data_IF_035145654543
#
_entry.id   IF_035145654543
#
_cell.length_a   1.000
_cell.length_b   1.000
_cell.length_c   1.000
_cell.angle_alpha   90.00
_cell.angle_beta   90.00
_cell.angle_gamma   90.00
#
_symmetry.space_group_name_H-M   'P 1'
#
loop_
_entity.id
_entity.type
_entity.pdbx_description
1 polymer ?
#
# COMPACT_ATOMS: atom_id res chain seq x y z
N UNK A 1 55.24 -18.03 46.71
CA UNK A 1 54.25 -18.42 47.45
C UNK A 1 53.59 -16.92 46.34
N UNK A 2 52.29 -17.96 45.72
CA UNK A 2 51.33 -17.32 44.87
C UNK A 2 50.41 -16.90 45.66
N UNK A 3 50.14 -15.68 45.44
CA UNK A 3 48.00 -15.25 46.23
C UNK A 3 47.40 -15.43 44.61
N UNK A 4 46.14 -16.23 45.13
CA UNK A 4 45.03 -17.13 44.10
C UNK A 4 44.15 -16.05 43.48
N UNK A 5 43.98 -16.20 42.71
CA UNK A 5 42.06 -15.47 41.57
C UNK A 5 40.89 -15.31 43.17
N UNK A 6 40.79 -14.55 42.72
CA UNK A 6 39.42 -14.37 43.29
C UNK A 6 38.75 -13.57 42.17
N UNK A 7 37.69 -14.12 42.07
CA UNK A 7 36.96 -13.66 40.41
C UNK A 7 35.25 -12.89 40.64
N UNK A 8 35.19 -11.67 41.12
CA UNK A 8 34.13 -11.30 41.61
C UNK A 8 33.78 -10.34 40.36
N UNK A 9 33.59 -10.39 39.14
CA UNK A 9 33.02 -9.52 38.09
C UNK A 9 31.36 -9.74 38.52
N UNK A 10 30.91 -8.22 38.49
CA UNK A 10 29.08 -8.39 39.01
C UNK A 10 29.09 -6.97 38.39
N UNK A 11 28.56 -7.21 36.85
CA UNK A 11 27.77 -6.49 36.09
C UNK A 11 26.93 -5.52 36.61
N UNK A 12 27.34 -4.26 35.86
CA UNK A 12 26.88 -2.88 35.63
C UNK A 12 27.33 -2.40 35.02
N UNK A 13 26.48 -2.43 34.11
CA UNK A 13 26.30 -1.08 32.68
C UNK A 13 25.44 -2.16 31.75
N UNK A 14 23.99 -1.79 31.57
CA UNK A 14 23.55 -1.80 30.03
C UNK A 14 21.94 -1.48 30.44
N UNK A 15 21.65 0.18 30.89
CA UNK A 15 20.71 0.57 30.65
C UNK A 15 20.90 1.97 30.07
N UNK A 16 21.21 1.90 29.04
CA UNK A 16 21.11 3.03 28.02
C UNK A 16 21.54 2.83 26.43
N UNK A 17 20.11 2.51 25.88
CA UNK A 17 21.01 1.46 24.33
C UNK A 17 19.59 1.25 23.98
N UNK A 18 18.68 2.75 24.24
CA UNK A 18 17.03 2.38 23.35
C UNK A 18 16.32 3.44 22.94
N UNK A 19 17.86 4.20 21.96
CA UNK A 19 17.22 5.76 21.41
C UNK A 19 18.09 5.88 20.25
N UNK A 20 18.57 5.32 19.28
CA UNK A 20 19.06 5.08 17.84
C UNK A 20 18.07 4.98 17.30
N UNK A 21 16.85 4.48 17.38
CA UNK A 21 15.96 4.20 16.41
C UNK A 21 14.95 5.09 15.77
N UNK A 22 15.64 6.71 15.93
CA UNK A 22 15.21 8.00 15.24
C UNK A 22 16.17 8.93 15.07
N UNK A 23 16.62 8.59 14.03
CA UNK A 23 17.15 9.78 12.59
C UNK A 23 17.58 8.89 11.43
N UNK A 24 16.68 9.26 10.79
CA UNK A 24 16.22 9.89 8.72
C UNK A 24 14.77 10.24 9.27
N UNK A 25 14.66 11.66 8.68
CA UNK A 25 14.03 12.63 9.21
C UNK A 25 14.14 13.68 8.43
N UNK A 26 14.86 14.17 8.28
CA UNK A 26 15.29 15.97 7.49
C UNK A 26 16.06 15.76 6.25
N UNK A 27 16.20 16.84 5.45
CA UNK A 27 16.84 16.51 3.77
C UNK A 27 17.83 17.98 4.44
N UNK A 28 19.05 17.42 4.09
CA UNK A 28 20.64 18.54 4.37
C UNK A 28 20.99 18.54 5.08
N UNK A 29 22.31 17.79 5.69
CA UNK A 29 23.47 17.78 5.82
C UNK A 29 24.21 17.01 5.88
N UNK A 30 25.64 17.29 5.50
CA UNK A 30 26.83 16.69 4.71
C UNK A 30 27.51 15.38 5.82
N UNK A 31 27.82 14.57 6.00
CA UNK A 31 28.27 13.75 5.96
C UNK A 31 29.24 14.38 7.60
N UNK A 32 29.07 12.97 8.45
CA UNK A 32 29.58 12.40 9.28
C UNK A 32 30.09 11.07 9.51
N UNK A 33 30.93 10.90 9.47
CA UNK A 33 31.68 8.79 9.22
C UNK A 33 31.81 8.47 10.67
N UNK A 34 31.19 7.62 11.04
CA UNK A 34 31.25 6.76 12.25
C UNK A 34 30.34 5.37 12.03
N UNK A 35 30.84 4.12 12.12
CA UNK A 35 30.17 2.72 11.82
C UNK A 35 28.82 3.24 12.79
N UNK A 36 27.82 3.58 12.04
CA UNK A 36 26.49 3.59 12.57
C UNK A 36 26.08 1.95 13.14
N UNK A 37 26.34 1.50 14.49
CA UNK A 37 25.72 0.48 15.18
C UNK A 37 23.98 0.35 15.18
N UNK A 38 23.27 0.06 13.80
CA UNK A 38 21.97 0.14 14.18
C UNK A 38 21.57 -0.74 12.50
N UNK A 39 20.53 -1.34 12.75
CA UNK A 39 20.61 -2.63 11.92
C UNK A 39 20.64 -1.83 10.29
N UNK A 40 21.66 -2.37 9.22
CA UNK A 40 21.04 -1.64 8.12
C UNK A 40 19.56 -1.92 7.38
N UNK A 41 19.33 -1.02 7.02
CA UNK A 41 17.78 -0.91 6.26
C UNK A 41 18.34 -1.72 5.03
N UNK A 42 17.61 -2.77 4.14
CA UNK A 42 17.62 -3.54 3.03
C UNK A 42 17.07 -3.14 2.01
N UNK A 43 17.49 -3.70 0.60
CA UNK A 43 16.22 -3.63 -0.24
C UNK A 43 14.91 -4.15 0.12
N UNK A 44 13.72 -4.30 -0.49
CA UNK A 44 12.95 -4.54 -0.12
C UNK A 44 11.87 -3.30 0.75
N UNK A 45 12.26 -2.66 1.29
CA UNK A 45 11.94 -1.26 2.15
C UNK A 45 10.73 -0.71 0.90
N UNK A 46 9.56 -0.24 1.27
CA UNK A 46 8.66 0.68 0.67
C UNK A 46 7.35 1.25 1.73
N UNK A 47 7.25 2.52 1.04
CA UNK A 47 6.29 3.26 0.79
C UNK A 47 4.76 2.91 1.09
N UNK A 48 3.54 2.15 1.05
CA UNK A 48 2.33 1.98 1.04
C UNK A 48 1.25 2.42 1.28
N UNK A 49 0.70 3.17 -0.06
CA UNK A 49 -1.26 3.41 0.69
C UNK A 49 -2.06 2.44 -0.04
N UNK A 50 -2.90 1.99 0.69
CA UNK A 50 -3.70 1.48 0.11
C UNK A 50 -4.92 1.55 0.57
N UNK A 51 -5.81 1.64 -0.44
CA UNK A 51 -6.86 2.78 -0.94
C UNK A 51 -8.04 1.80 -0.43
N UNK A 52 -9.37 2.29 0.69
CA UNK A 52 -10.77 1.58 0.70
C UNK A 52 -11.35 2.40 -0.22
N UNK A 53 -12.78 2.07 -0.77
CA UNK A 53 -13.31 2.45 -1.34
C UNK A 53 -14.37 4.03 -1.20
N UNK A 54 -14.15 3.50 -0.15
CA UNK A 54 -15.02 4.81 0.72
C UNK A 54 -13.79 6.38 0.69
N UNK A 55 -12.55 6.22 0.36
CA UNK A 55 -11.85 7.01 0.12
C UNK A 55 -11.01 6.97 1.57
N UNK A 56 -11.12 6.31 2.61
CA UNK A 56 -10.03 5.91 3.85
C UNK A 56 -8.77 5.34 3.08
N UNK A 57 -7.94 5.31 3.66
CA UNK A 57 -6.39 4.09 3.28
C UNK A 57 -6.02 3.68 4.65
N UNK A 58 -5.04 2.61 4.21
CA UNK A 58 -4.40 2.10 5.34
C UNK A 58 -2.92 2.41 4.49
N UNK A 59 -1.88 3.02 5.43
CA UNK A 59 -0.84 4.06 5.06
C UNK A 59 0.58 3.21 5.66
N UNK A 60 1.28 2.64 5.16
CA UNK A 60 2.24 1.38 5.57
C UNK A 60 3.68 1.88 5.29
N UNK A 61 4.10 1.70 6.34
CA UNK A 61 6.09 1.93 6.11
C UNK A 61 6.54 0.10 6.22
N UNK A 62 6.92 -0.57 5.64
CA UNK A 62 7.96 -1.58 5.22
C UNK A 62 9.30 -1.40 5.38
N UNK A 63 9.74 -2.06 6.01
CA UNK A 63 11.25 -1.94 6.41
C UNK A 63 11.96 -3.26 6.65
N UNK A 64 12.96 -3.29 5.57
CA UNK A 64 13.61 -4.68 5.76
C UNK A 64 14.79 -4.60 6.72
N UNK A 65 15.39 -5.78 7.15
CA UNK A 65 16.69 -5.55 7.90
C UNK A 65 17.69 -6.98 7.89
N UNK A 66 18.71 -7.18 7.67
CA UNK A 66 19.49 -7.94 7.74
C UNK A 66 19.49 -8.11 9.18
N UNK A 67 19.61 -9.23 10.05
CA UNK A 67 20.03 -9.73 11.34
C UNK A 67 21.18 -10.84 10.86
N UNK A 68 22.29 -10.48 10.79
CA UNK A 68 23.74 -10.66 10.84
C UNK A 68 24.01 -11.07 11.68
N UNK A 69 23.77 -10.93 13.17
CA UNK A 69 24.41 -10.97 14.44
C UNK A 69 23.53 -11.13 15.48
N UNK A 70 24.06 -11.98 16.93
CA UNK A 70 22.61 -11.76 17.80
C UNK A 70 22.29 -10.55 18.15
N UNK A 71 23.22 -9.79 18.06
CA UNK A 71 22.45 -8.04 18.80
C UNK A 71 21.76 -7.96 18.00
N UNK A 72 21.68 -7.95 16.85
CA UNK A 72 20.99 -7.13 15.86
C UNK A 72 19.22 -8.38 15.70
N UNK A 73 19.34 -9.33 15.89
CA UNK A 73 18.50 -10.54 15.89
C UNK A 73 17.89 -9.66 17.68
N UNK A 74 18.46 -9.54 18.43
CA UNK A 74 18.11 -8.85 20.06
C UNK A 74 17.23 -7.81 20.04
N UNK A 75 18.23 -6.83 19.25
CA UNK A 75 17.09 -5.83 18.83
C UNK A 75 15.95 -5.64 18.31
N UNK A 76 16.15 -6.58 17.32
CA UNK A 76 14.78 -6.72 16.36
C UNK A 76 13.42 -7.38 17.44
N UNK A 77 14.05 -8.46 18.03
CA UNK A 77 12.95 -8.95 19.23
C UNK A 77 12.07 -8.07 20.42
N UNK A 78 13.01 -7.28 20.44
CA UNK A 78 12.84 -5.93 21.75
C UNK A 78 12.16 -5.53 20.89
N UNK A 79 12.48 -4.88 20.14
CA UNK A 79 11.46 -4.14 19.18
C UNK A 79 10.27 -4.81 18.80
N UNK A 80 9.66 -5.94 18.59
CA UNK A 80 8.48 -7.01 18.50
C UNK A 80 7.92 -6.89 19.97
N UNK A 81 8.63 -6.97 20.99
CA UNK A 81 7.68 -6.82 22.21
C UNK A 81 7.23 -5.73 22.49
N UNK A 82 8.08 -4.77 22.28
CA UNK A 82 7.75 -3.31 22.83
C UNK A 82 7.60 -2.27 21.42
N UNK A 83 6.33 -2.33 20.71
CA UNK A 83 6.16 -1.59 19.54
C UNK A 83 5.55 0.12 20.03
N UNK A 84 5.57 0.48 21.31
CA UNK A 84 4.54 1.41 21.37
C UNK A 84 5.56 2.48 21.02
N UNK A 85 6.27 2.70 21.52
CA UNK A 85 7.43 3.90 21.17
C UNK A 85 7.59 3.87 19.68
N UNK A 86 7.36 3.04 18.34
CA UNK A 86 7.39 3.30 17.57
C UNK A 86 5.74 3.55 16.97
N UNK A 87 4.85 2.72 17.26
CA UNK A 87 3.47 3.01 17.09
C UNK A 87 3.09 4.75 17.38
N UNK A 88 3.13 5.01 18.14
CA UNK A 88 3.32 6.35 18.58
C UNK A 88 3.56 7.74 18.27
N UNK A 89 5.16 7.23 17.68
CA UNK A 89 5.97 7.98 16.96
C UNK A 89 5.08 8.17 15.53
N UNK A 90 4.98 7.34 14.67
CA UNK A 90 4.54 7.45 13.61
C UNK A 90 2.97 7.73 14.05
N UNK A 91 2.30 7.57 13.70
CA UNK A 91 0.80 7.95 14.57
C UNK A 91 0.78 9.27 14.70
N UNK A 92 1.68 10.13 15.51
CA UNK A 92 1.82 11.82 15.61
C UNK A 92 2.05 12.42 14.36
N UNK A 93 3.37 11.80 14.13
CA UNK A 93 3.73 11.83 12.54
C UNK A 93 2.79 12.37 11.43
N UNK A 94 2.30 11.28 11.44
CA UNK A 94 0.65 10.78 10.32
C UNK A 94 -0.46 11.60 10.36
N UNK A 95 -0.70 12.03 11.72
CA UNK A 95 -1.35 13.16 12.34
C UNK A 95 -1.63 14.39 11.99
N UNK A 96 -0.13 14.96 12.04
CA UNK A 96 0.49 16.36 11.95
C UNK A 96 0.25 16.26 10.46
N UNK A 97 0.42 15.82 9.80
CA UNK A 97 0.32 15.54 8.09
C UNK A 97 -1.10 15.62 7.85
N UNK A 98 -2.01 14.84 7.99
CA UNK A 98 -3.53 15.09 8.16
C UNK A 98 -3.82 16.54 8.24
N UNK A 99 -3.54 16.76 9.50
CA UNK A 99 -3.95 18.09 10.07
C UNK A 99 -3.61 19.13 9.12
N UNK A 100 -2.44 19.29 8.44
CA UNK A 100 -1.80 20.12 7.45
C UNK A 100 -2.71 19.98 6.19
N UNK A 101 -2.93 18.64 5.29
CA UNK A 101 -3.49 18.21 4.32
C UNK A 101 -4.91 18.32 4.65
N UNK A 102 -5.56 18.43 5.88
CA UNK A 102 -7.06 18.72 6.45
C UNK A 102 -7.46 20.53 5.46
N UNK A 103 -6.16 21.22 6.24
CA UNK A 103 -6.16 22.81 6.14
C UNK A 103 -6.28 22.89 4.78
N UNK A 104 -5.40 22.19 3.86
CA UNK A 104 -4.70 22.80 2.47
C UNK A 104 -5.87 22.36 1.58
N UNK A 105 -6.50 21.36 2.07
CA UNK A 105 -7.67 20.98 1.00
C UNK A 105 -8.95 21.57 1.15
N UNK A 106 -9.38 21.78 2.74
CA UNK A 106 -10.74 22.11 3.25
C UNK A 106 -11.37 20.77 3.60
N UNK A 107 -10.98 19.40 3.58
CA UNK A 107 -11.79 18.58 4.07
C UNK A 107 -11.36 17.61 5.29
N UNK A 108 -12.21 17.20 5.69
CA UNK A 108 -11.97 16.28 7.65
C UNK A 108 -10.98 15.60 6.78
N UNK A 109 -9.71 14.98 7.66
CA UNK A 109 -9.34 13.96 7.75
C UNK A 109 -8.48 13.65 9.36
N UNK A 110 -8.11 12.42 9.55
CA UNK A 110 -7.46 11.96 10.46
C UNK A 110 -7.05 11.24 10.47
N UNK A 111 -5.89 10.43 11.58
CA UNK A 111 -4.94 9.07 11.55
C UNK A 111 -5.37 8.48 12.65
N UNK A 112 -5.42 7.17 12.68
CA UNK A 112 -5.95 6.43 13.95
C UNK A 112 -5.30 4.67 13.83
N UNK A 113 -5.08 3.99 15.08
CA UNK A 113 -5.35 2.35 14.16
C UNK A 113 -4.21 2.25 14.13
N UNK A 114 -2.58 3.16 14.55
CA UNK A 114 -1.46 2.72 14.34
C UNK A 114 -0.76 1.56 15.01
N UNK A 115 -0.43 0.98 14.14
CA UNK A 115 0.32 -0.82 14.55
C UNK A 115 1.47 -1.30 13.88
N UNK A 116 2.35 -1.77 14.83
CA UNK A 116 3.74 -2.38 13.78
C UNK A 116 3.27 -4.36 14.22
N UNK A 117 3.79 -4.87 12.88
CA UNK A 117 4.01 -6.17 12.57
C UNK A 117 5.46 -6.37 12.57
N UNK A 118 6.12 -7.15 13.14
CA UNK A 118 7.26 -7.94 12.93
C UNK A 118 7.68 -9.12 12.60
N UNK A 119 7.77 -9.35 11.79
CA UNK A 119 8.08 -11.23 11.19
C UNK A 119 9.52 -11.23 10.81
N UNK A 120 10.51 -12.29 10.92
CA UNK A 120 11.80 -12.70 10.87
C UNK A 120 11.39 -14.02 9.85
N UNK A 121 12.56 -14.47 9.09
CA UNK A 121 12.58 -15.28 8.35
C UNK A 121 14.15 -15.45 7.99
N UNK A 122 15.11 -16.75 8.40
CA UNK A 122 16.16 -17.21 7.69
C UNK A 122 17.18 -15.88 7.60
N UNK A 123 17.29 -14.84 8.97
CA UNK A 123 18.16 -13.75 9.20
C UNK A 123 18.05 -12.47 8.24
N UNK A 124 16.37 -12.49 8.20
CA UNK A 124 16.21 -11.10 7.48
C UNK A 124 14.88 -10.82 8.46
N UNK A 125 14.91 -10.02 9.03
CA UNK A 125 13.97 -9.10 9.85
C UNK A 125 12.86 -8.39 8.30
N UNK A 126 11.22 -8.49 8.77
CA UNK A 126 10.52 -7.58 7.93
C UNK A 126 9.44 -6.66 9.31
N UNK A 127 9.73 -5.40 9.09
CA UNK A 127 8.47 -4.12 10.05
C UNK A 127 7.70 -3.68 9.01
N UNK A 128 6.45 -4.08 9.36
CA UNK A 128 5.08 -3.07 9.23
C UNK A 128 4.73 -2.33 9.88
N UNK A 129 4.77 -0.88 9.76
CA UNK A 129 4.05 0.23 10.51
C UNK A 129 3.06 0.60 9.71
N UNK A 130 1.91 0.34 10.58
CA UNK A 130 0.50 1.23 9.57
C UNK A 130 -0.05 1.26 10.21
N UNK A 131 -0.66 3.03 10.11
CA UNK A 131 -1.95 3.69 10.69
C UNK A 131 -3.50 3.94 9.25
N UNK A 132 -4.63 4.00 9.73
CA UNK A 132 -5.58 4.12 8.88
C UNK A 132 -5.83 5.78 8.87
N UNK A 133 -5.99 6.00 7.69
CA UNK A 133 -5.91 7.58 7.06
C UNK A 133 -7.26 8.02 6.75
N UNK A 134 -8.35 8.62 7.32
CA UNK A 134 -9.72 8.91 6.82
C UNK A 134 -9.88 9.93 6.20
N UNK A 135 -10.17 9.56 5.18
CA UNK A 135 -11.02 10.34 4.14
C UNK A 135 -9.06 11.03 3.29
N UNK A 136 -8.67 10.21 3.09
CA UNK A 136 -7.49 10.52 2.47
C UNK A 136 -7.53 10.91 1.02
N UNK A 137 -7.63 10.09 0.13
CA UNK A 137 -8.77 10.04 -1.52
C UNK A 137 -9.80 10.79 -0.87
N UNK A 138 -9.72 11.74 -2.82
CA UNK A 138 -11.59 12.51 -2.27
C UNK A 138 -12.01 11.52 -2.98
N UNK A 139 -13.29 11.21 -3.03
CA UNK A 139 -14.90 10.84 -3.60
C UNK A 139 -15.06 11.18 -4.77
N UNK A 140 -14.62 11.35 -5.35
CA UNK A 140 -15.77 12.10 -7.07
C UNK A 140 -16.33 10.86 -7.62
N UNK A 141 -17.72 10.98 -7.41
CA UNK A 141 -18.80 9.36 -7.89
C UNK A 141 -18.24 8.47 -7.23
N UNK A 142 -18.07 7.48 -7.75
CA UNK A 142 -17.37 6.19 -8.33
C UNK A 142 -15.97 6.34 -8.20
N UNK A 143 -15.15 7.16 -8.30
CA UNK A 143 -13.89 7.55 -8.58
C UNK A 143 -13.06 8.11 -7.09
N UNK A 144 -11.90 7.99 -7.33
CA UNK A 144 -11.39 7.87 -5.99
C UNK A 144 -10.03 9.00 -7.04
N UNK A 145 -9.87 9.79 -6.18
CA UNK A 145 -8.70 11.04 -6.49
C UNK A 145 -8.11 10.83 -5.10
N UNK A 146 -6.51 10.61 -5.13
CA UNK A 146 -5.17 11.09 -4.18
C UNK A 146 -4.84 12.23 -5.19
N UNK A 147 -4.04 13.07 -3.79
CA UNK A 147 -3.36 14.02 -4.53
C UNK A 147 -2.83 14.58 -3.50
N UNK A 148 -3.20 15.46 -2.41
CA UNK A 148 -2.69 16.00 -1.52
C UNK A 148 -2.44 14.72 -0.14
N UNK A 149 -1.13 14.62 0.46
CA UNK A 149 -0.25 15.46 0.98
C UNK A 149 0.90 14.94 -0.46
N UNK A 150 0.66 14.39 -1.29
CA UNK A 150 1.59 14.13 -2.12
C UNK A 150 2.21 14.90 -3.33
N UNK A 151 1.26 15.76 -3.52
CA UNK A 151 1.21 17.01 -4.27
C UNK A 151 1.91 17.82 -4.11
N UNK A 152 2.42 18.36 -2.81
CA UNK A 152 3.13 18.99 -2.15
C UNK A 152 4.66 18.67 -2.02
N UNK A 153 5.75 18.75 -2.88
CA UNK A 153 6.73 17.96 -2.80
C UNK A 153 7.33 16.74 -2.18
N UNK A 154 6.18 15.98 -2.10
CA UNK A 154 6.48 14.62 -2.05
C UNK A 154 7.73 13.64 -2.81
N UNK A 155 8.85 13.40 -1.94
CA UNK A 155 9.53 12.59 -2.49
C UNK A 155 10.22 11.72 -2.30
N UNK A 156 9.49 10.60 -2.22
CA UNK A 156 9.90 8.83 -1.36
C UNK A 156 11.14 8.80 -1.54
N UNK A 157 11.59 8.37 -0.36
CA UNK A 157 12.95 7.99 0.03
C UNK A 157 13.04 6.74 -0.30
N UNK A 158 11.81 6.05 -0.76
CA UNK A 158 11.95 4.25 -0.93
C UNK A 158 10.86 4.17 -1.97
N UNK A 159 10.43 2.98 -2.46
CA UNK A 159 9.42 3.17 -3.73
C UNK A 159 8.47 3.27 -2.94
N UNK A 160 7.42 4.08 -4.01
CA UNK A 160 5.95 4.87 -3.55
C UNK A 160 4.56 3.79 -3.92
N UNK A 161 4.16 2.48 -3.44
CA UNK A 161 2.69 2.03 -3.81
C UNK A 161 1.76 2.25 -3.64
N UNK A 162 1.14 2.60 -4.58
CA UNK A 162 -0.33 3.07 -4.34
C UNK A 162 -1.07 1.90 -4.65
N UNK A 163 -2.28 1.25 -3.97
CA UNK A 163 -2.89 0.15 -4.03
C UNK A 163 -4.01 0.46 -3.95
N UNK A 164 -4.65 0.20 -4.81
CA UNK A 164 -6.89 0.17 -5.29
C UNK A 164 -7.29 -0.27 -4.43
N UNK A 165 -8.64 0.30 -4.02
CA UNK A 165 -9.74 -0.98 -3.52
C UNK A 165 -9.78 -2.07 -4.86
N UNK A 166 -10.03 -3.15 -3.95
CA UNK A 166 -10.65 -4.49 -5.11
C UNK A 166 -11.79 -4.35 -5.86
N UNK A 167 -11.17 -4.39 -7.02
CA UNK A 167 -11.73 -3.86 -8.54
C UNK A 167 -11.94 -2.32 -9.29
N UNK A 168 -11.16 -1.88 -8.27
CA UNK A 168 -10.81 -0.67 -9.16
C UNK A 168 -9.32 -1.00 -9.90
N UNK A 169 -9.20 0.12 -10.84
CA UNK A 169 -7.69 -0.19 -11.62
C UNK A 169 -7.07 1.51 -11.39
N UNK A 170 -6.12 2.15 -11.88
CA UNK A 170 -5.48 3.46 -12.07
C UNK A 170 -5.93 3.87 -13.11
N UNK A 171 -6.98 4.68 -13.54
CA UNK A 171 -7.02 5.45 -14.83
C UNK A 171 -6.66 6.65 -15.44
N UNK A 172 -5.66 7.55 -14.55
CA UNK A 172 -4.89 8.97 -14.92
C UNK A 172 -4.01 8.85 -13.85
N UNK A 173 -2.74 9.13 -13.98
CA UNK A 173 -1.67 10.22 -12.97
C UNK A 173 -1.18 10.88 -13.84
N UNK A 174 -1.01 12.44 -13.04
CA UNK A 174 -0.08 13.39 -13.42
C UNK A 174 1.19 13.07 -13.65
N UNK A 175 1.93 12.09 -12.30
CA UNK A 175 3.26 11.52 -13.02
C UNK A 175 2.99 10.01 -13.43
N UNK A 176 3.34 9.39 -14.34
CA UNK A 176 3.69 8.14 -14.98
C UNK A 176 4.37 7.24 -13.58
N UNK A 177 3.08 5.93 -13.53
CA UNK A 177 3.98 4.97 -13.04
C UNK A 177 5.20 4.61 -13.29
N UNK A 178 6.14 4.02 -12.36
CA UNK A 178 7.39 3.13 -13.18
C UNK A 178 6.80 1.67 -13.79
N UNK A 179 5.83 1.04 -12.68
CA UNK A 179 5.34 0.08 -12.49
C UNK A 179 4.27 -0.24 -12.35
N UNK A 180 2.82 -0.59 -13.20
CA UNK A 180 1.59 -1.29 -12.81
C UNK A 180 1.56 -2.71 -12.75
N UNK A 181 0.80 -2.94 -11.79
CA UNK A 181 0.31 -4.38 -12.04
C UNK A 181 -1.10 -4.60 -11.78
N UNK A 182 -2.05 -5.12 -13.10
CA UNK A 182 -3.25 -5.45 -12.37
C UNK A 182 -3.49 -6.86 -12.20
N UNK A 183 -4.27 -7.22 -11.56
CA UNK A 183 -4.55 -9.10 -10.56
C UNK A 183 -5.39 -9.34 -11.33
N UNK A 184 -5.53 -10.29 -10.99
CA UNK A 184 -7.10 -11.22 -12.00
C UNK A 184 -8.67 -10.49 -11.31
N UNK A 185 -9.20 -10.42 -12.55
CA UNK A 185 -10.45 -9.70 -12.51
C UNK A 185 -11.04 -9.63 -11.53
N UNK A 186 -11.31 -8.80 -10.54
CA UNK A 186 -11.91 -8.29 -9.37
C UNK A 186 -10.68 -8.15 -8.17
N UNK A 187 -9.16 -8.17 -8.17
CA UNK A 187 -8.32 -7.95 -7.38
C UNK A 187 -7.64 -6.32 -7.56
N UNK A 188 -7.47 -5.83 -6.39
CA UNK A 188 -6.94 -4.56 -6.28
C UNK A 188 -5.19 -4.37 -7.27
N UNK A 189 -5.61 -3.57 -8.05
CA UNK A 189 -4.30 -3.29 -8.96
C UNK A 189 -3.56 -2.28 -7.87
N UNK A 190 -2.22 -2.43 -8.29
CA UNK A 190 -1.02 -1.47 -7.86
C UNK A 190 -0.61 -0.43 -8.75
N UNK A 191 0.08 0.48 -8.25
CA UNK A 191 0.54 1.79 -9.18
C UNK A 191 2.29 1.77 -8.19
N UNK A 192 3.24 1.73 -9.13
CA UNK A 192 4.58 2.01 -8.01
C UNK A 192 5.65 2.75 -8.76
N UNK A 193 5.84 4.00 -7.81
CA UNK A 193 7.07 4.53 -8.22
C UNK A 193 8.41 4.70 -7.48
N UNK A 194 9.02 4.77 -8.07
CA UNK A 194 10.55 4.74 -7.53
C UNK A 194 11.63 5.63 -6.68
N UNK A 195 11.72 5.30 -6.01
CA UNK A 195 12.89 5.87 -5.09
C UNK A 195 13.43 7.21 -5.72
N UNK A 196 13.25 8.26 -4.64
CA UNK A 196 13.43 9.78 -5.36
C UNK A 196 12.58 10.29 -6.40
N UNK A 197 11.90 9.44 -6.76
CA UNK A 197 10.77 10.08 -7.88
C UNK A 197 10.03 11.94 -7.36
N UNK A 198 10.41 12.77 -8.49
CA UNK A 198 9.47 14.06 -8.26
C UNK A 198 8.11 14.34 -8.36
N UNK A 199 7.48 13.62 -7.43
CA UNK A 199 5.65 13.88 -7.25
C UNK A 199 5.63 15.07 -7.06
N UNK A 200 5.95 16.18 -7.71
CA UNK A 200 5.42 17.84 -7.63
C UNK A 200 3.87 17.68 -8.35
N UNK A 201 3.22 18.10 -7.47
CA UNK A 201 1.92 18.07 -8.70
C UNK A 201 1.13 16.70 -9.06
N UNK A 202 1.45 15.98 -7.87
CA UNK A 202 0.69 14.37 -8.11
C UNK A 202 -0.54 14.49 -7.75
N UNK A 203 -1.18 13.71 -8.85
CA UNK A 203 -2.68 13.34 -8.45
C UNK A 203 -2.88 11.62 -9.37
N UNK A 204 -3.61 10.69 -8.72
CA UNK A 204 -4.14 9.54 -9.29
C UNK A 204 -5.55 9.55 -9.20
N UNK A 205 -6.01 9.36 -10.25
CA UNK A 205 -7.27 8.81 -10.28
C UNK A 205 -7.58 7.09 -10.66
N UNK A 206 -7.96 6.36 -9.55
CA UNK A 206 -8.74 5.61 -9.34
C UNK A 206 -10.23 5.19 -9.57
N UNK A 207 -10.83 4.13 -10.57
CA UNK A 207 -11.98 3.99 -10.77
C UNK A 207 -12.03 2.72 -11.20
N UNK A 208 -13.79 1.98 -10.55
CA UNK A 208 -13.97 0.47 -11.05
C UNK A 208 -14.09 0.29 -11.97
N UNK A 209 -12.81 -0.98 -12.27
CA UNK A 209 -12.83 -1.71 -13.49
C UNK A 209 -13.98 -2.41 -14.23
N UNK A 210 -14.30 -1.83 -15.09
CA UNK A 210 -15.21 -1.87 -15.76
C UNK A 210 -16.08 -3.40 -16.11
N UNK A 211 -16.68 -3.59 -15.31
CA UNK A 211 -17.27 -5.66 -15.84
C UNK A 211 -17.13 -5.51 -16.90
N UNK A 212 -16.49 -5.74 -18.12
CA UNK A 212 -17.10 -5.76 -19.52
C UNK A 212 -18.37 -5.52 -19.87
N UNK A 213 -18.75 -4.32 -19.58
CA UNK A 213 -20.10 -4.06 -19.91
C UNK A 213 -20.16 -4.46 -21.07
N UNK A 214 -21.31 -5.68 -21.21
CA UNK A 214 -22.02 -5.99 -22.37
C UNK A 214 -22.32 -4.57 -23.18
N UNK A 215 -21.79 -4.23 -24.40
CA UNK A 215 -22.10 -3.35 -25.20
C UNK A 215 -23.76 -3.97 -25.57
N UNK A 216 -24.67 -2.87 -24.79
CA UNK A 216 -25.89 -2.38 -25.44
C UNK A 216 -25.51 -2.10 -26.99
N UNK A 217 -24.99 -3.03 -28.05
CA UNK A 217 -25.10 -3.19 -29.27
C UNK A 217 -26.04 -3.16 -29.60
N UNK A 218 -26.43 -1.15 -29.65
CA UNK A 218 -27.59 -1.24 -30.46
C UNK A 218 -27.97 -2.20 -31.41
N UNK A 219 -29.38 -3.15 -31.01
CA UNK A 219 -29.82 -4.01 -31.94
C UNK A 219 -29.86 -3.05 -33.05
N UNK A 220 -29.81 -2.93 -34.49
CA UNK A 220 -29.96 -2.07 -35.51
C UNK A 220 -31.28 -2.76 -35.56
N UNK A 221 -32.51 -1.95 -35.18
CA UNK A 221 -34.11 -2.46 -35.76
C UNK A 221 -34.01 -1.87 -37.54
N UNK A 222 -33.99 -3.18 -38.47
CA UNK A 222 -34.86 -2.56 -39.23
C UNK A 222 -35.73 -3.65 -39.38
N UNK A 223 -36.96 -3.36 -38.96
CA UNK A 223 -38.10 -3.63 -39.83
C UNK A 223 -38.64 -5.21 -40.02
N UNK A 224 -40.14 -5.45 -39.90
CA UNK A 224 -40.51 -6.64 -40.02
C UNK A 224 -41.18 -6.77 -41.83
N UNK A 225 -40.34 -7.72 -42.21
CA UNK A 225 -41.66 -8.04 -43.05
C UNK A 225 -41.77 -9.40 -42.81
N UNK A 226 -43.49 -9.88 -43.29
CA UNK A 226 -43.72 -11.47 -43.09
C UNK A 226 -43.12 -12.01 -44.77
N UNK A 227 -42.63 -12.86 -43.89
CA UNK A 227 -42.63 -14.47 -44.84
C UNK A 227 -42.83 -15.41 -44.25
N UNK A 228 -43.83 -16.37 -44.26
CA UNK A 228 -43.81 -17.79 -43.97
C UNK A 228 -43.35 -18.60 -44.77
N UNK A 229 -43.03 -19.82 -44.76
CA UNK A 229 -42.73 -21.42 -45.40
C UNK A 229 -41.54 -22.06 -45.33
N UNK A 230 -41.54 -23.39 -44.44
CA UNK A 230 -41.66 -24.79 -44.51
C UNK A 230 -40.08 -24.88 -44.77
N UNK A 231 -39.59 -26.43 -44.22
CA UNK A 231 -39.48 -27.41 -44.66
C UNK A 231 -39.57 -28.20 -43.49
N UNK A 232 -40.90 -29.27 -43.14
CA UNK A 232 -40.91 -30.63 -43.51
C UNK A 232 -40.13 -31.50 -43.22
N UNK A 233 -40.26 -32.80 -41.86
CA UNK A 233 -41.85 -33.15 -41.78
C UNK A 233 -41.64 -35.11 -41.02
N UNK A 234 -42.89 -35.22 -40.87
CA UNK A 234 -42.94 -36.33 -41.10
C UNK A 234 -44.30 -37.28 -40.39
N UNK A 235 -44.95 -38.40 -40.80
CA UNK A 235 -46.11 -39.03 -40.53
C UNK A 235 -47.15 -37.90 -40.75
N UNK A 236 -48.43 -38.50 -41.75
CA UNK A 236 -49.23 -40.19 -41.80
C UNK A 236 -50.28 -39.85 -42.83
N UNK A 237 -49.67 -40.65 -43.96
CA UNK A 237 -50.59 -41.77 -44.77
C UNK A 237 -52.32 -41.62 -44.55
N UNK A 238 -52.56 -41.90 -45.72
CA UNK A 238 -53.73 -42.75 -46.73
C UNK A 238 -55.44 -41.59 -46.16
N UNK A 239 -55.63 -41.63 -47.41
CA UNK A 239 -57.07 -41.71 -47.35
C UNK A 239 -58.12 -42.61 -47.97
N UNK A 240 -58.73 -42.57 -47.38
CA UNK A 240 -59.84 -43.43 -48.46
C UNK A 240 -61.06 -42.94 -48.62
N UNK A 241 -61.33 -42.26 -50.29
CA UNK A 241 -62.69 -42.04 -50.83
C UNK A 241 -64.17 -42.02 -50.13
N UNK A 242 -64.79 -40.80 -50.87
CA UNK A 242 -65.81 -40.47 -51.59
C UNK A 242 -67.26 -40.88 -51.05
N UNK A 243 -68.08 -40.13 -50.56
CA UNK A 243 -69.44 -40.24 -50.44
C UNK A 243 -70.10 -41.01 -49.73
#
# INVERSE_FOLDING_TARGET
MTPSRGRTAVVTAAVAALAVIAVFLVPGVAALDGPGTGPAVEEGSSFVVALDADGDATVTVVLTYDLADDADEAAFEALRERPENVTDRFENRMTRIAERTAAETGREMGVSDARLEAESTDGTGVVRVSATWTNLAAVDGDRLVVSEPFASAFRPDRPFVLVAPDGYALTDATVEADATTSTAEGSAATAEWRPGADLSGFSATLAPTEAGGVTDGSLPTPLVPTLALLVAGLLGYAGWRRT
#
